data_IF_069090510715
#
_entry.id   IF_069090510715
#
_cell.length_a   1.000
_cell.length_b   1.000
_cell.length_c   1.000
_cell.angle_alpha   90.00
_cell.angle_beta   90.00
_cell.angle_gamma   90.00
#
_symmetry.space_group_name_H-M   'P 1'
#
loop_
_entity.id
_entity.type
_entity.pdbx_description
1 polymer ?
#
# COMPACT_ATOMS: atom_id res chain seq x y z
N UNK A 1 35.69 2.19 9.51
CA UNK A 1 34.91 1.51 8.30
C UNK A 1 33.82 2.09 7.70
N UNK A 2 34.01 2.65 6.71
CA UNK A 2 32.56 3.60 5.95
C UNK A 2 31.48 2.37 5.77
N UNK A 3 29.92 3.12 6.29
CA UNK A 3 28.88 1.87 5.91
C UNK A 3 28.56 2.25 4.36
N UNK A 4 28.33 1.48 3.35
CA UNK A 4 27.80 2.05 2.38
C UNK A 4 26.88 2.20 2.69
N UNK A 5 26.31 3.14 2.60
CA UNK A 5 24.37 3.82 2.23
C UNK A 5 24.33 2.80 0.83
N UNK A 6 23.13 1.99 1.38
CA UNK A 6 22.42 1.42 0.56
C UNK A 6 21.63 2.35 0.45
N UNK A 7 21.19 2.06 -0.90
CA UNK A 7 20.42 3.48 -1.36
C UNK A 7 19.06 3.10 -0.82
N UNK A 8 18.66 3.98 0.13
CA UNK A 8 17.50 4.07 0.13
C UNK A 8 16.23 4.18 -0.90
N UNK A 9 15.51 3.06 -1.12
CA UNK A 9 14.46 3.61 -2.45
C UNK A 9 13.60 4.63 -2.35
N UNK A 10 13.77 5.42 -3.57
CA UNK A 10 12.96 6.59 -3.58
C UNK A 10 11.64 6.81 -3.03
N UNK A 11 11.22 7.49 -1.61
CA UNK A 11 9.91 8.12 -0.89
C UNK A 11 8.64 8.18 -2.01
N UNK A 12 9.49 8.83 -3.33
CA UNK A 12 8.52 9.51 -3.60
C UNK A 12 8.74 9.22 -5.73
N UNK A 13 7.51 8.60 -5.96
CA UNK A 13 7.75 7.97 -7.17
C UNK A 13 7.82 9.63 -8.61
N UNK A 14 8.86 9.35 -9.27
CA UNK A 14 9.34 10.61 -10.26
C UNK A 14 9.37 11.43 -10.07
N UNK A 15 10.57 12.15 -8.83
CA UNK A 15 10.40 12.59 -8.07
C UNK A 15 10.91 14.53 -8.77
N UNK A 16 11.19 14.08 -10.45
CA UNK A 16 11.73 15.03 -11.21
C UNK A 16 10.00 15.92 -11.84
N UNK A 17 9.33 14.81 -11.45
CA UNK A 17 7.51 15.68 -11.70
C UNK A 17 7.17 16.43 -10.31
N UNK A 18 7.21 18.03 -11.26
CA UNK A 18 6.22 19.16 -9.65
C UNK A 18 5.30 18.70 -9.16
N UNK A 19 5.05 19.27 -7.87
CA UNK A 19 4.14 19.08 -7.13
C UNK A 19 2.76 19.48 -7.25
N UNK A 20 2.63 20.35 -8.23
CA UNK A 20 1.91 21.07 -9.13
C UNK A 20 1.01 20.16 -10.27
N UNK A 21 1.64 18.82 -10.81
CA UNK A 21 1.22 18.37 -11.60
C UNK A 21 1.01 17.07 -11.07
N UNK A 22 1.56 16.66 -9.17
CA UNK A 22 0.56 15.69 -9.11
C UNK A 22 -0.77 15.41 -8.38
N UNK A 23 -1.15 14.51 -8.23
CA UNK A 23 -2.52 14.31 -7.57
C UNK A 23 -2.56 13.40 -6.21
N UNK A 24 -3.81 13.79 -5.77
CA UNK A 24 -3.83 12.46 -4.22
C UNK A 24 -5.28 12.01 -4.65
N UNK A 25 -5.76 10.65 -4.88
CA UNK A 25 -6.84 10.03 -5.05
C UNK A 25 -7.62 10.37 -3.31
N UNK A 26 -8.93 10.34 -3.35
CA UNK A 26 -9.81 10.39 -2.34
C UNK A 26 -10.56 9.51 -2.05
N UNK A 27 -10.90 8.48 -1.28
CA UNK A 27 -11.89 7.55 -1.33
C UNK A 27 -12.69 8.18 -0.70
N UNK A 28 -14.00 8.24 -1.49
CA UNK A 28 -15.25 8.47 -0.83
C UNK A 28 -16.50 7.27 -0.28
N UNK A 29 -16.18 5.88 -1.49
CA UNK A 29 -16.71 4.70 -1.70
C UNK A 29 -16.54 4.12 -0.27
N UNK A 30 -17.61 3.58 0.11
CA UNK A 30 -17.80 2.79 1.57
C UNK A 30 -17.79 1.75 1.42
N UNK A 31 -18.53 1.43 -0.18
CA UNK A 31 -18.43 -0.29 -0.47
C UNK A 31 -17.18 -0.79 -0.99
N UNK A 32 -15.96 0.11 -0.81
CA UNK A 32 -14.44 -0.69 -1.10
C UNK A 32 -13.78 -2.10 -0.42
N UNK A 33 -13.70 -2.52 -1.70
CA UNK A 33 -13.64 -4.25 -1.75
C UNK A 33 -14.48 -5.22 -1.63
N UNK A 34 -15.72 -4.29 -1.72
CA UNK A 34 -17.11 -5.55 -1.92
C UNK A 34 -17.41 -6.09 -3.20
N UNK A 35 -17.55 -7.47 -3.22
CA UNK A 35 -17.90 -8.20 -4.65
C UNK A 35 -17.78 -9.14 -4.41
N UNK A 36 -18.28 -10.01 -5.19
CA UNK A 36 -17.63 -11.48 -5.45
C UNK A 36 -16.10 -11.84 -6.05
N UNK A 37 -15.86 -13.06 -5.53
CA UNK A 37 -14.75 -13.19 -6.23
C UNK A 37 -14.61 -13.01 -7.69
N UNK A 38 -15.16 -12.92 -8.33
CA UNK A 38 -15.15 -12.77 -10.28
C UNK A 38 -15.02 -11.25 -10.36
N UNK A 39 -15.30 -10.45 -9.20
CA UNK A 39 -15.67 -9.31 -9.66
C UNK A 39 -14.00 -8.83 -8.75
N UNK A 40 -13.98 -9.24 -7.86
CA UNK A 40 -12.61 -8.81 -6.98
C UNK A 40 -11.70 -9.27 -8.39
N UNK A 41 -11.41 -10.14 -9.16
CA UNK A 41 -10.48 -10.83 -9.52
C UNK A 41 -10.51 -9.78 -10.78
N UNK A 42 -11.26 -9.31 -11.35
CA UNK A 42 -11.42 -8.41 -12.66
C UNK A 42 -11.11 -7.18 -12.04
N UNK A 43 -11.26 -6.51 -11.02
CA UNK A 43 -11.04 -5.85 -10.72
C UNK A 43 -9.56 -5.14 -10.26
N UNK A 44 -9.00 -6.58 -9.91
CA UNK A 44 -7.10 -6.64 -9.36
C UNK A 44 -6.39 -6.53 -11.12
N UNK A 45 -7.00 -7.21 -11.89
CA UNK A 45 -6.57 -7.66 -13.45
C UNK A 45 -6.58 -6.37 -14.39
N UNK A 46 -7.85 -5.09 -13.96
CA UNK A 46 -7.53 -3.80 -14.67
C UNK A 46 -6.99 -3.44 -13.93
N UNK A 47 -6.42 -2.99 -12.14
CA UNK A 47 -5.52 -1.93 -12.31
C UNK A 47 -4.55 -2.65 -12.30
N UNK A 48 -3.40 -3.88 -11.97
CA UNK A 48 -2.67 -4.12 -12.65
C UNK A 48 -2.07 -3.81 -14.17
N UNK A 49 -2.76 -4.20 -14.92
CA UNK A 49 -2.88 -3.57 -16.25
C UNK A 49 -2.88 -2.30 -16.56
N UNK A 50 -3.37 -1.03 -15.86
CA UNK A 50 -3.55 0.31 -15.76
C UNK A 50 -1.86 0.73 -15.53
N UNK A 51 -1.76 -0.05 -14.10
CA UNK A 51 -0.49 0.41 -13.37
C UNK A 51 0.54 -0.16 -13.97
N UNK A 52 0.93 -1.09 -15.16
CA UNK A 52 1.99 -1.60 -15.92
C UNK A 52 2.30 -0.69 -16.88
N UNK A 53 0.99 -0.14 -17.47
CA UNK A 53 0.91 0.53 -18.75
C UNK A 53 1.52 2.05 -18.07
N UNK A 54 1.10 2.71 -17.20
CA UNK A 54 1.58 4.01 -17.04
C UNK A 54 3.41 4.14 -16.61
N UNK A 55 3.91 2.98 -15.85
CA UNK A 55 4.96 2.43 -15.36
C UNK A 55 6.45 2.30 -17.12
N UNK A 56 5.30 1.39 -17.47
CA UNK A 56 6.28 1.55 -19.11
C UNK A 56 5.84 3.07 -20.07
N UNK A 57 5.13 3.59 -20.00
CA UNK A 57 5.30 4.99 -20.11
C UNK A 57 5.88 6.05 -19.48
N UNK A 58 6.52 5.20 -18.12
CA UNK A 58 7.47 6.49 -17.39
C UNK A 58 6.43 7.93 -16.60
N UNK A 59 5.42 7.45 -16.69
CA UNK A 59 4.32 9.01 -15.72
C UNK A 59 3.57 8.62 -14.42
N UNK A 60 3.04 9.29 -14.41
CA UNK A 60 1.98 9.20 -13.11
C UNK A 60 0.73 8.90 -13.93
N UNK A 61 -0.17 8.38 -13.02
CA UNK A 61 -1.11 7.73 -13.40
C UNK A 61 -2.12 9.08 -13.71
N UNK A 62 -3.19 9.31 -14.95
CA UNK A 62 -4.23 10.47 -14.28
C UNK A 62 -5.54 10.10 -13.23
N UNK A 63 -6.38 10.96 -12.76
CA UNK A 63 -7.17 11.10 -12.11
C UNK A 63 -8.22 9.74 -12.64
N UNK A 64 -8.56 9.32 -14.14
CA UNK A 64 -9.35 8.34 -14.75
C UNK A 64 -8.60 7.40 -13.90
N UNK A 65 -7.49 7.00 -14.55
CA UNK A 65 -6.41 5.95 -13.99
C UNK A 65 -6.46 5.85 -12.40
N UNK A 66 -6.03 6.56 -11.95
CA UNK A 66 -6.31 6.46 -10.12
C UNK A 66 -7.69 5.59 -9.70
N UNK A 67 -8.83 6.25 -10.76
CA UNK A 67 -9.99 5.60 -10.25
C UNK A 67 -10.39 4.24 -10.62
N UNK A 68 -9.50 3.62 -11.78
CA UNK A 68 -9.43 2.11 -11.74
C UNK A 68 -8.15 1.39 -11.09
N UNK A 69 -7.44 2.06 -10.23
CA UNK A 69 -5.95 1.50 -9.51
C UNK A 69 -6.67 1.03 -7.84
N UNK A 70 -7.60 2.34 -7.98
CA UNK A 70 -8.60 2.52 -6.45
C UNK A 70 -9.51 1.16 -6.18
N UNK A 71 -9.66 0.37 -7.46
CA UNK A 71 -10.39 -0.86 -7.48
C UNK A 71 -9.43 -2.02 -6.98
N UNK A 72 -8.26 -2.22 -7.15
CA UNK A 72 -7.38 -3.30 -6.53
C UNK A 72 -7.92 -3.39 -5.22
N UNK A 73 -8.22 -4.78 -4.91
CA UNK A 73 -8.58 -4.90 -3.13
C UNK A 73 -7.60 -6.42 -3.17
N UNK A 74 -6.50 -6.64 -3.80
CA UNK A 74 -5.60 -7.16 -3.00
C UNK A 74 -6.31 -8.86 -3.41
N UNK A 75 -5.35 -10.26 -2.86
CA UNK A 75 -5.76 -11.45 -3.26
C UNK A 75 -6.26 -12.44 -2.11
N UNK A 76 -6.52 -11.63 -0.82
CA UNK A 76 -7.05 -12.01 0.37
C UNK A 76 -8.38 -12.58 -0.42
N UNK A 77 -8.42 -14.18 -0.03
CA UNK A 77 -9.72 -15.23 -0.26
C UNK A 77 -9.80 -15.52 -1.62
N UNK A 78 -8.50 -15.50 -2.63
CA UNK A 78 -8.70 -15.35 -3.86
C UNK A 78 -7.47 -16.42 -4.45
N UNK A 79 -6.99 -17.34 -3.93
CA UNK A 79 -6.11 -18.26 -3.54
C UNK A 79 -6.40 -19.47 -4.73
N UNK A 80 -7.73 -19.51 -5.14
CA UNK A 80 -7.62 -20.64 -6.42
C UNK A 80 -7.80 -20.08 -7.29
N UNK A 81 -7.30 -18.67 -7.75
CA UNK A 81 -6.77 -18.34 -9.06
C UNK A 81 -5.63 -18.90 -9.20
N UNK A 82 -4.78 -19.15 -8.15
CA UNK A 82 -3.29 -19.69 -8.76
C UNK A 82 -3.00 -21.15 -8.87
N UNK A 83 -4.34 -21.81 -9.06
CA UNK A 83 -4.05 -23.17 -9.16
C UNK A 83 -3.71 -23.70 -10.52
N UNK A 84 -3.30 -24.40 -11.06
CA UNK A 84 -2.87 -24.53 -12.75
C UNK A 84 -4.20 -25.10 -13.60
N UNK A 85 -4.64 -25.33 -12.81
CA UNK A 85 -6.33 -25.98 -12.77
C UNK A 85 -7.03 -24.83 -13.38
N UNK A 86 -7.14 -23.96 -12.69
CA UNK A 86 -8.16 -23.19 -12.55
C UNK A 86 -7.59 -21.60 -14.16
N UNK A 87 -9.14 -21.66 -14.60
CA UNK A 87 -9.31 -20.72 -15.60
C UNK A 87 -8.41 -19.42 -16.13
N UNK A 88 -7.96 -18.80 -14.74
CA UNK A 88 -7.12 -17.53 -14.49
C UNK A 88 -5.56 -17.71 -14.66
N UNK A 89 -5.49 -18.99 -14.48
CA UNK A 89 -3.59 -19.24 -14.05
C UNK A 89 -3.06 -18.97 -15.15
N UNK A 90 -3.10 -19.30 -16.88
CA UNK A 90 -2.47 -18.15 -17.52
C UNK A 90 -2.35 -16.98 -17.65
N UNK A 91 -3.75 -16.21 -17.54
CA UNK A 91 -3.80 -14.87 -17.56
C UNK A 91 -3.09 -14.29 -16.60
N UNK A 92 -2.96 -15.02 -15.69
CA UNK A 92 -1.94 -14.32 -14.17
C UNK A 92 -0.81 -14.57 -14.28
N UNK A 93 -0.13 -15.52 -14.97
CA UNK A 93 1.36 -15.68 -15.36
C UNK A 93 2.04 -14.96 -16.66
N UNK A 94 0.88 -14.17 -17.78
CA UNK A 94 1.18 -13.61 -18.77
C UNK A 94 1.31 -12.16 -18.09
N UNK A 95 0.17 -11.83 -16.66
CA UNK A 95 0.59 -10.24 -16.45
C UNK A 95 1.36 -10.02 -15.49
N UNK A 96 1.95 -11.09 -14.57
CA UNK A 96 2.44 -10.55 -13.97
C UNK A 96 4.34 -11.59 -14.03
N UNK A 97 5.39 -10.72 -13.61
CA UNK A 97 6.58 -11.54 -13.39
C UNK A 97 6.69 -12.41 -13.01
N UNK A 98 7.59 -13.20 -12.78
CA UNK A 98 7.84 -14.21 -11.60
C UNK A 98 7.76 -13.95 -10.29
N UNK A 99 8.74 -13.34 -10.00
CA UNK A 99 8.50 -12.25 -8.37
C UNK A 99 7.52 -11.92 -7.93
N UNK A 100 6.75 -11.02 -8.82
CA UNK A 100 5.30 -10.40 -8.83
C UNK A 100 4.12 -11.45 -8.50
N UNK A 101 4.01 -12.66 -9.37
CA UNK A 101 3.32 -13.97 -9.07
C UNK A 101 3.58 -14.29 -8.20
N UNK A 102 4.92 -14.96 -7.25
CA UNK A 102 4.93 -15.70 -6.20
C UNK A 102 4.44 -14.56 -5.04
N UNK A 103 4.92 -13.11 -4.91
CA UNK A 103 4.89 -12.45 -3.65
C UNK A 103 3.04 -12.05 -3.76
N UNK A 104 2.29 -12.10 -4.63
CA UNK A 104 0.88 -12.54 -4.96
C UNK A 104 0.41 -13.20 -4.24
N UNK A 105 0.84 -14.52 -4.97
CA UNK A 105 0.09 -16.03 -4.26
C UNK A 105 0.91 -15.99 -2.75
N UNK A 106 1.27 -15.44 -2.23
CA UNK A 106 2.20 -15.53 -1.17
C UNK A 106 0.97 -14.57 0.17
N UNK A 107 0.57 -13.56 -0.50
CA UNK A 107 -0.42 -12.28 -0.03
C UNK A 107 -1.77 -13.07 0.10
N UNK A 108 -2.47 -14.07 -0.50
CA UNK A 108 -3.38 -14.52 -0.75
C UNK A 108 -4.31 -14.51 0.94
N UNK A 109 -3.20 -15.18 1.82
CA UNK A 109 -3.41 -15.55 3.02
C UNK A 109 -3.59 -14.60 3.86
N UNK A 110 -2.69 -13.32 3.47
CA UNK A 110 -2.67 -12.07 4.75
C UNK A 110 -2.94 -10.56 4.32
N UNK A 111 -3.39 -10.54 2.95
CA UNK A 111 -3.67 -9.31 1.93
C UNK A 111 -5.49 -8.87 2.58
N UNK A 112 -5.80 -8.69 3.84
CA UNK A 112 -6.96 -8.13 3.99
C UNK A 112 -7.21 -6.55 4.34
N UNK A 113 -7.92 -5.62 3.24
CA UNK A 113 -7.64 -4.67 3.87
C UNK A 113 -8.89 -3.85 4.97
N UNK A 114 -8.50 -3.44 5.54
CA UNK A 114 -9.22 -2.51 6.57
C UNK A 114 -10.64 -2.22 6.30
N UNK A 115 -11.85 -2.19 6.34
CA UNK A 115 -12.92 -1.94 5.93
C UNK A 115 -13.05 -0.32 6.46
N UNK A 116 -13.52 0.54 5.17
CA UNK A 116 -13.97 1.90 5.67
C UNK A 116 -13.94 2.37 7.30
N UNK A 117 -15.06 2.21 7.78
CA UNK A 117 -15.25 2.40 8.77
C UNK A 117 -14.75 2.55 10.05
N UNK A 118 -13.68 1.54 10.14
CA UNK A 118 -12.87 1.04 10.84
C UNK A 118 -11.81 2.11 10.80
N UNK A 119 -11.16 2.43 9.43
CA UNK A 119 -10.52 4.03 9.28
C UNK A 119 -10.93 5.00 9.91
N UNK A 120 -12.62 5.41 9.40
CA UNK A 120 -12.75 6.65 9.76
C UNK A 120 -13.05 6.75 11.18
N UNK A 121 -13.01 5.03 12.12
CA UNK A 121 -13.22 5.41 13.74
C UNK A 121 -11.95 5.94 14.02
N UNK A 122 -10.88 5.09 13.51
CA UNK A 122 -9.08 5.50 13.76
C UNK A 122 -8.68 6.93 13.83
N UNK A 123 -9.29 7.91 12.85
CA UNK A 123 -8.54 8.76 12.44
C UNK A 123 -9.88 9.66 13.90
N UNK A 124 -11.27 9.29 13.79
CA UNK A 124 -11.90 10.15 15.13
C UNK A 124 -11.48 9.77 16.22
N UNK A 125 -10.45 8.70 16.66
CA UNK A 125 -9.65 8.52 17.96
C UNK A 125 -8.72 9.39 17.82
N UNK A 126 -8.00 9.47 16.98
CA UNK A 126 -6.73 10.20 16.75
C UNK A 126 -6.91 11.35 16.89
N UNK A 127 -8.30 12.48 16.45
CA UNK A 127 -8.67 13.82 15.95
C UNK A 127 -9.37 13.45 17.99
N UNK A 128 -9.74 12.89 18.43
CA UNK A 128 -10.25 13.00 20.02
C UNK A 128 -8.90 12.57 21.16
N UNK A 129 -7.96 12.46 20.63
CA UNK A 129 -6.49 12.26 21.61
C UNK A 129 -6.00 13.88 21.34
N UNK A 130 -5.99 14.97 20.35
CA UNK A 130 -5.96 16.24 20.18
C UNK A 130 -5.06 16.91 19.17
N UNK A 131 -4.58 15.27 18.39
CA UNK A 131 -4.09 15.50 17.15
C UNK A 131 -4.89 16.75 15.61
N UNK A 132 -4.03 17.58 15.39
CA UNK A 132 -4.42 18.29 14.20
C UNK A 132 -3.41 18.35 13.41
N UNK A 133 -2.14 18.03 13.35
CA UNK A 133 -1.20 18.17 12.10
C UNK A 133 -0.32 17.41 12.48
N UNK A 134 0.71 16.93 11.73
CA UNK A 134 1.71 15.94 11.76
C UNK A 134 2.01 15.53 10.84
N UNK A 135 3.47 14.15 11.37
CA UNK A 135 3.76 13.42 10.30
C UNK A 135 2.84 12.42 10.73
N UNK A 136 2.41 11.42 9.98
CA UNK A 136 1.95 10.03 10.41
C UNK A 136 2.51 8.64 9.21
N UNK A 137 2.89 7.81 10.56
CA UNK A 137 3.48 6.49 9.72
C UNK A 137 2.18 5.57 9.41
N UNK A 138 2.64 5.18 8.52
CA UNK A 138 1.41 4.08 7.70
C UNK A 138 2.30 2.65 7.36
N UNK A 139 2.86 2.14 8.58
CA UNK A 139 3.56 1.14 8.42
C UNK A 139 3.47 -0.23 7.76
N UNK A 140 2.69 -0.85 7.32
CA UNK A 140 1.65 -1.56 6.29
C UNK A 140 0.33 -1.11 5.55
N UNK A 141 0.86 0.03 4.20
CA UNK A 141 -0.08 1.01 3.97
C UNK A 141 -0.91 0.33 3.05
N UNK A 142 -0.60 -1.44 2.62
CA UNK A 142 -1.27 -1.62 1.49
C UNK A 142 -1.48 -0.62 -0.26
N UNK A 143 -2.91 -0.80 -0.45
CA UNK A 143 -2.94 0.13 -1.22
C UNK A 143 -2.77 1.85 -1.17
N UNK A 144 -2.80 1.84 0.29
CA UNK A 144 -3.13 3.58 1.19
C UNK A 144 -4.55 3.88 1.38
N UNK A 145 -5.40 2.52 1.82
CA UNK A 145 -6.76 3.20 1.92
C UNK A 145 -6.61 4.46 3.13
N UNK A 146 -5.29 4.10 4.12
CA UNK A 146 -5.84 5.24 5.37
C UNK A 146 -5.48 6.58 5.07
N UNK A 147 -4.24 6.61 3.87
CA UNK A 147 -3.79 7.94 3.03
C UNK A 147 -5.48 8.40 2.56
N UNK A 148 -5.67 7.99 1.57
CA UNK A 148 -6.85 8.09 0.87
C UNK A 148 -8.31 8.78 1.30
N UNK A 149 -8.14 7.92 2.70
CA UNK A 149 -9.50 8.57 3.27
C UNK A 149 -9.20 9.74 4.88
N UNK A 150 -7.51 9.93 4.40
CA UNK A 150 -7.78 11.01 5.43
C UNK A 150 -8.45 11.96 5.82
N UNK A 151 -9.00 12.43 6.62
CA UNK A 151 -10.25 13.32 6.90
C UNK A 151 -9.68 15.27 6.46
N UNK A 152 -10.23 15.39 5.94
CA UNK A 152 -10.06 17.13 5.30
C UNK A 152 -9.64 18.15 6.70
N UNK A 153 -9.86 17.62 7.92
CA UNK A 153 -9.20 18.26 8.75
C UNK A 153 -8.06 18.12 9.00
N UNK A 154 -7.39 16.93 8.82
CA UNK A 154 -6.01 16.61 8.33
C UNK A 154 -5.25 17.01 7.16
N UNK A 155 -5.73 17.69 6.18
CA UNK A 155 -5.35 17.76 4.85
C UNK A 155 -3.40 17.96 5.03
N UNK A 156 -3.41 18.81 5.98
CA UNK A 156 -1.55 19.45 6.36
C UNK A 156 -1.01 18.53 6.58
N UNK A 157 -1.35 17.27 6.94
CA UNK A 157 -0.81 16.43 8.13
C UNK A 157 -0.26 15.84 6.42
N UNK A 158 0.89 15.07 6.53
CA UNK A 158 2.51 14.41 5.62
C UNK A 158 2.13 13.03 6.38
N UNK A 159 1.81 12.13 5.30
CA UNK A 159 1.83 10.65 5.55
C UNK A 159 2.76 10.02 4.95
N UNK A 160 3.54 9.28 5.36
CA UNK A 160 4.42 8.52 5.23
C UNK A 160 4.30 6.71 5.30
N UNK A 161 4.13 6.01 4.05
CA UNK A 161 3.71 4.36 3.79
C UNK A 161 4.88 4.09 3.66
N UNK A 162 4.55 2.29 4.24
CA UNK A 162 5.61 1.49 3.89
C UNK A 162 5.00 0.56 3.41
N UNK A 163 5.20 -0.70 2.19
CA UNK A 163 4.61 -1.94 1.62
C UNK A 163 5.66 -2.96 1.19
N UNK A 164 5.53 -3.65 1.99
CA UNK A 164 6.30 -5.24 1.38
C UNK A 164 6.06 -5.88 -0.24
N UNK A 165 4.69 -5.48 -0.44
CA UNK A 165 4.08 -6.27 -1.40
C UNK A 165 4.41 -5.27 -2.77
N UNK A 166 4.74 -5.69 -3.49
CA UNK A 166 5.34 -4.76 -4.86
C UNK A 166 4.22 -3.72 -5.41
N UNK A 167 2.92 -5.10 -5.78
CA UNK A 167 1.99 -3.87 -6.80
C UNK A 167 1.18 -3.23 -6.12
N UNK A 168 0.70 -3.85 -4.80
CA UNK A 168 0.06 -2.90 -3.68
C UNK A 168 0.69 -1.44 -3.77
N UNK A 169 2.07 -1.62 -3.00
CA UNK A 169 2.95 -0.18 -2.88
C UNK A 169 2.93 0.45 -4.16
N UNK A 170 3.37 0.24 -5.58
CA UNK A 170 3.21 0.82 -6.32
C UNK A 170 2.13 1.66 -6.95
N UNK A 171 0.56 0.62 -6.58
CA UNK A 171 -0.48 1.27 -7.13
C UNK A 171 -0.85 2.47 -5.87
N UNK A 172 -0.52 2.12 -4.54
CA UNK A 172 -0.56 3.64 -3.83
C UNK A 172 0.76 4.42 -4.22
N UNK A 173 1.60 4.13 -4.92
CA UNK A 173 2.18 5.52 -5.22
C UNK A 173 1.73 6.60 -6.38
N UNK A 174 0.86 5.62 -7.13
CA UNK A 174 0.27 6.08 -8.35
C UNK A 174 -0.76 6.57 -7.49
N UNK A 175 -1.60 6.09 -6.90
CA UNK A 175 -2.78 6.54 -6.48
C UNK A 175 -2.40 8.46 -5.38
N UNK A 176 -1.57 8.07 -4.61
CA UNK A 176 -1.13 9.19 -3.90
C UNK A 176 0.06 10.15 -3.53
N UNK A 177 0.37 10.55 -5.28
CA UNK A 177 1.58 11.46 -5.84
C UNK A 177 2.26 12.18 -4.90
N UNK A 178 1.74 12.86 -4.20
CA UNK A 178 1.73 13.75 -2.99
C UNK A 178 2.47 13.44 -1.68
N UNK A 179 2.30 11.62 -1.41
CA UNK A 179 2.76 10.99 0.03
C UNK A 179 4.01 10.95 -0.90
N UNK A 180 4.77 10.39 0.50
CA UNK A 180 5.93 9.34 0.70
C UNK A 180 5.47 7.77 0.98
N UNK A 181 6.09 6.93 -0.14
CA UNK A 181 5.82 5.87 -0.20
C UNK A 181 7.09 4.96 -0.14
N UNK A 182 7.30 3.90 0.71
CA UNK A 182 8.42 3.08 0.33
C UNK A 182 8.03 1.50 -0.06
N UNK A 183 8.10 1.18 -0.90
CA UNK A 183 7.70 0.04 -1.37
C UNK A 183 8.91 -0.73 -0.98
N UNK A 184 9.05 -1.72 0.25
CA UNK A 184 9.96 -2.40 0.77
C UNK A 184 9.42 -2.63 2.38
N UNK A 185 10.17 -3.99 2.77
CA UNK A 185 9.90 -3.90 4.16
C UNK A 185 10.05 -3.04 5.03
N UNK A 186 9.64 -3.17 5.92
CA UNK A 186 9.64 -1.95 6.78
C UNK A 186 10.97 -2.00 7.53
N UNK A 187 11.52 -3.10 7.87
CA UNK A 187 12.79 -3.63 8.92
C UNK A 187 14.44 -2.82 7.79
N UNK A 188 13.79 -2.85 6.49
CA UNK A 188 15.07 -2.02 5.37
C UNK A 188 15.10 -0.34 5.36
N UNK A 189 13.81 -0.01 6.04
CA UNK A 189 13.51 1.34 6.30
C UNK A 189 14.27 2.10 6.54
N UNK A 190 14.97 3.26 6.99
CA UNK A 190 15.68 4.14 7.36
C UNK A 190 14.93 5.55 7.92
N UNK A 191 14.13 5.40 8.78
CA UNK A 191 12.94 6.03 9.19
C UNK A 191 13.64 7.09 10.45
N UNK A 192 13.50 8.27 10.36
CA UNK A 192 14.34 9.18 11.62
C UNK A 192 13.46 8.67 13.04
N UNK A 193 14.12 8.26 14.14
CA UNK A 193 13.86 8.87 15.09
C UNK A 193 13.18 9.54 15.96
N UNK A 194 11.80 9.64 16.21
CA UNK A 194 11.07 10.43 16.87
C UNK A 194 10.75 11.54 16.07
N UNK A 195 10.52 11.06 14.59
CA UNK A 195 10.04 11.96 13.73
C UNK A 195 8.03 12.21 13.14
N UNK A 196 7.93 10.79 13.51
CA UNK A 196 6.52 10.98 13.88
C UNK A 196 5.88 11.26 14.80
N UNK A 197 4.82 12.15 14.54
CA UNK A 197 3.21 12.45 15.78
C UNK A 197 3.13 11.18 15.94
N UNK A 198 2.22 10.51 14.76
CA UNK A 198 1.55 9.62 15.06
C UNK A 198 1.74 7.91 14.09
N UNK A 199 1.66 6.68 14.69
CA UNK A 199 1.69 6.13 13.53
C UNK A 199 -0.09 5.57 13.89
N UNK A 200 -0.25 5.08 12.08
CA UNK A 200 -1.69 4.35 12.43
C UNK A 200 -1.66 3.69 11.01
N UNK A 201 -2.45 2.21 11.34
CA UNK A 201 -2.35 1.04 10.25
C UNK A 201 -2.95 -0.24 11.28
N UNK A 202 -3.25 -0.92 10.00
CA UNK A 202 -3.62 -2.54 10.56
C UNK A 202 -2.35 -3.42 9.74
N UNK A 203 -1.33 -3.92 10.50
CA UNK A 203 -0.70 -4.54 10.68
C UNK A 203 -0.27 -5.70 10.44
N UNK A 204 -0.11 -6.95 9.30
CA UNK A 204 -0.28 -8.02 8.96
C UNK A 204 -0.06 -8.79 10.75
N UNK A 205 -1.32 -9.91 10.74
CA UNK A 205 -1.00 -10.96 11.71
C UNK A 205 -0.96 -12.20 11.35
N UNK A 206 0.27 -13.05 11.83
CA UNK A 206 0.83 -14.25 11.39
C UNK A 206 1.40 -14.63 12.76
N UNK A 207 2.10 -15.90 12.79
CA UNK A 207 3.40 -16.41 13.38
C UNK A 207 4.49 -16.45 12.84
N UNK A 208 4.82 -15.34 11.71
CA UNK A 208 6.00 -14.91 11.47
C UNK A 208 7.28 -14.18 12.03
N UNK A 209 8.15 -14.30 12.49
CA UNK A 209 9.13 -13.60 12.76
C UNK A 209 10.14 -12.82 12.01
N UNK A 210 10.01 -11.44 12.18
CA UNK A 210 11.34 -10.67 11.16
C UNK A 210 12.60 -10.80 12.15
N UNK A 211 13.55 -11.35 11.98
CA UNK A 211 14.64 -10.89 12.91
C UNK A 211 15.28 -9.15 12.66
N UNK A 212 15.17 -8.45 13.64
CA UNK A 212 16.04 -6.77 13.57
C UNK A 212 16.81 -7.52 14.75
N UNK A 213 18.06 -7.40 15.09
CA UNK A 213 18.92 -7.18 16.21
C UNK A 213 18.63 -6.32 16.78
N UNK A 214 18.27 -5.11 16.64
CA UNK A 214 18.02 -4.28 17.51
C UNK A 214 16.72 -4.06 18.16
N UNK A 215 15.82 -5.20 18.01
CA UNK A 215 13.95 -5.47 18.44
C UNK A 215 14.02 -6.84 18.94
N UNK A 216 15.08 -7.85 18.67
CA UNK A 216 14.55 -9.03 18.99
C UNK A 216 14.36 -9.01 20.27
N UNK A 217 15.18 -8.49 21.14
CA UNK A 217 14.76 -8.44 22.67
C UNK A 217 12.91 -8.10 23.20
N UNK A 218 12.73 -7.61 22.37
CA UNK A 218 10.98 -7.09 22.29
C UNK A 218 10.29 -8.08 21.76
N UNK A 219 10.59 -9.41 20.69
CA UNK A 219 9.68 -9.97 20.32
C UNK A 219 8.99 -10.96 20.87
N UNK A 220 7.81 -10.37 21.57
CA UNK A 220 7.30 -11.61 21.67
C UNK A 220 6.40 -12.66 21.43
N UNK A 221 6.10 -13.42 21.06
CA UNK A 221 5.08 -14.23 20.57
C UNK A 221 3.58 -13.86 20.66
N UNK A 222 3.09 -13.50 19.49
CA UNK A 222 1.84 -12.81 19.43
C UNK A 222 0.74 -13.99 18.62
#
# INVERSE_FOLDING_TARGET
>A
VARKKDKTAPLTLLPEIPDTERSEYHISDDLLGVGTPSKRYARNIRAITVLKKVEAEHRLATPEEQSVLAQYVGWGGLADCFDERNSHYAELKELLSDEEYEATRESTLTAFYTPPVVIRSMYQVLERLGFQRGNILEPSCGVGNFIGMRPGKLADSKIYGVELDSISGRIAQQLYQKSSIAVCGFEKTDLPDSFFDAALGNVPFGSFKIVDKRYDKYNFLI
#
